data_IF_138562904716
#
_entry.id   IF_138562904716
#
_cell.length_a   1.000
_cell.length_b   1.000
_cell.length_c   1.000
_cell.angle_alpha   90.00
_cell.angle_beta   90.00
_cell.angle_gamma   90.00
#
_symmetry.space_group_name_H-M   'P 1'
#
loop_
_entity.id
_entity.type
_entity.pdbx_description
1 polymer ?
#
# COMPACT_ATOMS: atom_id res chain seq x y z
N UNK A 1 -19.25 -3.31 -33.88
CA UNK A 1 -19.92 -4.18 -33.66
C UNK A 1 -20.94 -3.24 -32.32
N UNK A 2 -22.54 -3.41 -33.12
CA UNK A 2 -23.38 -2.02 -31.94
C UNK A 2 -22.97 -1.92 -30.32
N UNK A 3 -23.08 -1.42 -29.75
CA UNK A 3 -23.14 -1.03 -28.39
C UNK A 3 -24.47 -0.93 -28.01
N UNK A 4 -24.77 -1.49 -27.37
CA UNK A 4 -26.16 -1.65 -26.74
C UNK A 4 -25.91 -1.03 -24.95
N UNK A 5 -25.45 0.17 -24.89
CA UNK A 5 -25.24 0.79 -23.71
C UNK A 5 -27.11 1.45 -24.13
N UNK A 6 -27.91 1.37 -22.84
CA UNK A 6 -29.06 2.52 -22.71
C UNK A 6 -28.21 3.83 -22.05
N UNK A 7 -28.51 5.15 -22.72
CA UNK A 7 -27.83 5.76 -21.81
C UNK A 7 -27.30 6.30 -20.69
N UNK A 8 -28.04 5.61 -19.90
CA UNK A 8 -27.79 5.67 -18.07
C UNK A 8 -27.43 4.54 -17.53
N UNK A 9 -26.41 3.74 -18.10
CA UNK A 9 -25.99 3.20 -17.49
C UNK A 9 -24.78 3.99 -16.30
N UNK A 10 -24.84 3.03 -14.78
CA UNK A 10 -24.40 4.30 -14.02
C UNK A 10 -22.69 4.56 -13.89
N UNK A 11 -22.40 5.50 -13.86
CA UNK A 11 -20.61 5.78 -13.77
C UNK A 11 -19.96 4.97 -12.34
N UNK A 12 -18.85 4.64 -12.94
CA UNK A 12 -18.18 3.88 -11.59
C UNK A 12 -17.81 4.34 -10.62
N UNK A 13 -17.54 5.56 -10.45
CA UNK A 13 -17.45 6.38 -8.73
C UNK A 13 -18.99 6.57 -8.33
N UNK A 14 -20.10 5.98 -8.81
CA UNK A 14 -21.67 6.11 -8.35
C UNK A 14 -21.55 4.84 -7.65
N UNK A 15 -21.00 3.61 -7.82
CA UNK A 15 -21.09 2.29 -7.01
C UNK A 15 -20.09 2.26 -5.57
N UNK A 16 -20.83 1.79 -4.86
CA UNK A 16 -20.93 1.35 -3.23
C UNK A 16 -20.71 0.41 -2.54
N UNK A 17 -19.84 -0.30 -2.36
CA UNK A 17 -19.40 -2.06 -1.98
C UNK A 17 -19.95 -2.76 -3.04
N UNK A 18 -19.96 -2.37 -4.76
CA UNK A 18 -20.16 -3.47 -5.28
C UNK A 18 -19.52 -4.33 -5.83
N UNK A 19 -20.07 -5.48 -6.05
CA UNK A 19 -19.85 -7.04 -6.89
C UNK A 19 -19.89 -7.45 -7.96
N UNK A 20 -20.64 -6.14 -8.79
CA UNK A 20 -20.69 -6.50 -10.02
C UNK A 20 -19.24 -6.32 -11.24
N UNK A 21 -18.31 -7.60 -11.28
CA UNK A 21 -17.14 -7.42 -11.25
C UNK A 21 -17.22 -7.99 -13.10
N UNK A 22 -18.35 -7.87 -13.92
CA UNK A 22 -18.71 -7.91 -15.24
C UNK A 22 -18.82 -7.01 -15.22
N UNK A 23 -19.45 -5.79 -14.89
CA UNK A 23 -19.91 -4.57 -15.24
C UNK A 23 -18.62 -3.41 -15.08
N UNK A 24 -17.77 -3.86 -14.00
CA UNK A 24 -16.51 -3.37 -14.11
C UNK A 24 -15.03 -3.71 -15.15
N UNK A 25 -15.39 -5.19 -15.37
CA UNK A 25 -14.13 -5.77 -16.31
C UNK A 25 -14.65 -4.98 -18.02
N UNK A 26 -15.77 -4.99 -18.20
CA UNK A 26 -16.32 -4.04 -19.30
C UNK A 26 -16.39 -2.92 -19.32
N UNK A 27 -16.51 -1.89 -18.69
CA UNK A 27 -16.60 -0.53 -18.08
C UNK A 27 -14.83 -0.49 -18.93
N UNK A 28 -13.93 -1.14 -17.85
CA UNK A 28 -12.23 -0.82 -17.68
C UNK A 28 -11.63 -1.16 -19.60
N UNK A 29 -12.36 -2.28 -19.86
CA UNK A 29 -11.57 -2.77 -21.28
C UNK A 29 -12.13 -1.40 -22.78
N UNK A 30 -13.43 -0.97 -22.05
CA UNK A 30 -13.85 0.03 -23.09
C UNK A 30 -13.21 1.44 -23.20
N UNK A 31 -12.54 1.69 -22.19
CA UNK A 31 -11.38 2.85 -21.86
C UNK A 31 -10.70 2.76 -22.39
N UNK A 32 -9.60 2.84 -23.65
CA UNK A 32 -8.33 3.08 -23.56
C UNK A 32 -7.36 4.11 -22.98
N UNK A 33 -8.02 5.17 -22.49
CA UNK A 33 -7.47 5.77 -21.36
C UNK A 33 -7.51 5.41 -20.12
N UNK A 34 -6.95 4.75 -19.21
CA UNK A 34 -6.79 3.92 -18.32
C UNK A 34 -5.58 4.15 -17.78
N UNK A 35 -5.28 4.17 -16.33
CA UNK A 35 -4.44 3.91 -15.41
C UNK A 35 -5.02 2.98 -14.40
N UNK A 36 -4.44 2.24 -13.58
CA UNK A 36 -4.44 1.30 -12.79
C UNK A 36 -3.55 1.54 -12.01
N UNK A 37 -3.56 1.88 -10.42
CA UNK A 37 -2.56 1.90 -9.46
C UNK A 37 -2.73 0.86 -8.26
N UNK A 38 -1.90 0.11 -7.92
CA UNK A 38 -3.06 -0.86 -7.10
C UNK A 38 -1.32 -0.67 -5.84
N UNK A 39 -1.42 -1.62 -4.32
CA UNK A 39 -0.71 -1.93 -3.66
C UNK A 39 -0.44 -3.57 -3.93
N UNK A 40 0.53 -4.08 -3.04
CA UNK A 40 0.41 -5.57 -3.28
C UNK A 40 -0.10 -6.70 -2.55
N UNK A 41 0.45 -6.32 -1.30
CA UNK A 41 0.69 -7.05 0.09
C UNK A 41 -0.90 -6.84 0.16
N UNK A 42 -2.07 -8.38 0.44
CA UNK A 42 -3.14 -8.40 0.68
C UNK A 42 -4.27 -7.79 -0.77
N UNK A 43 -3.50 -7.37 -1.80
CA UNK A 43 -4.22 -6.87 -3.03
C UNK A 43 -3.93 -8.00 -3.75
N UNK A 44 -2.18 -8.03 -4.32
CA UNK A 44 -2.27 -9.69 -5.17
C UNK A 44 -1.67 -10.73 -4.50
N UNK A 45 -1.08 -10.65 -3.44
CA UNK A 45 -0.72 -12.00 -2.66
C UNK A 45 -1.35 -11.79 -1.29
N UNK A 46 -1.14 -12.67 -0.67
CA UNK A 46 -1.78 -12.97 0.56
C UNK A 46 -0.76 -12.48 1.37
N UNK A 47 -1.46 -11.80 2.40
CA UNK A 47 -0.89 -10.98 3.89
C UNK A 47 -0.56 -12.32 4.87
N UNK A 48 0.86 -12.70 4.81
CA UNK A 48 1.62 -13.64 5.28
C UNK A 48 2.51 -13.26 6.82
N UNK A 49 2.81 -13.70 7.77
CA UNK A 49 3.27 -13.82 9.03
C UNK A 49 4.98 -13.61 8.86
N UNK A 50 5.74 -14.31 8.06
CA UNK A 50 6.79 -13.96 7.68
C UNK A 50 6.80 -13.59 6.08
N UNK A 51 7.55 -12.11 5.89
CA UNK A 51 7.52 -11.55 5.05
C UNK A 51 8.58 -12.38 4.02
N UNK A 52 8.97 -13.62 4.45
CA UNK A 52 10.17 -13.82 3.36
C UNK A 52 9.03 -15.23 3.00
N UNK A 53 8.15 -15.69 3.28
CA UNK A 53 7.12 -17.08 2.06
C UNK A 53 6.16 -16.10 1.48
N UNK A 54 6.23 -14.84 1.16
CA UNK A 54 5.07 -14.17 -0.17
C UNK A 54 5.52 -14.67 -0.93
N UNK A 55 4.45 -15.24 -1.71
CA UNK A 55 4.31 -15.36 -3.10
C UNK A 55 3.69 -15.24 -4.08
N UNK A 56 3.55 -14.95 -5.79
CA UNK A 56 3.14 -14.24 -6.73
C UNK A 56 2.63 -15.40 -7.26
N UNK A 57 1.63 -15.05 -8.26
CA UNK A 57 0.87 -15.62 -9.08
C UNK A 57 1.88 -15.50 -10.46
N UNK A 58 2.22 -16.48 -11.13
CA UNK A 58 3.11 -16.48 -12.60
C UNK A 58 1.97 -15.67 -13.28
N UNK A 59 0.55 -16.27 -13.50
CA UNK A 59 -0.17 -16.13 -14.50
C UNK A 59 -0.74 -14.57 -14.04
N UNK A 60 -0.57 -14.35 -12.67
CA UNK A 60 -0.99 -12.62 -12.42
C UNK A 60 0.42 -11.59 -13.17
N UNK A 61 1.67 -12.17 -13.09
CA UNK A 61 2.74 -11.64 -13.87
C UNK A 61 2.57 -11.55 -15.00
N UNK A 62 2.04 -12.46 -15.49
CA UNK A 62 2.06 -12.66 -17.15
C UNK A 62 0.94 -11.86 -17.37
N UNK A 63 -0.37 -11.60 -16.75
CA UNK A 63 -1.24 -10.73 -17.21
C UNK A 63 -0.88 -9.15 -17.14
N UNK A 64 -0.14 -8.74 -15.94
CA UNK A 64 0.35 -7.53 -15.71
C UNK A 64 1.44 -6.76 -17.37
N UNK A 65 2.18 -7.53 -17.73
CA UNK A 65 2.94 -7.33 -18.74
C UNK A 65 1.63 -6.97 -20.44
N UNK A 66 0.74 -7.69 -20.01
CA UNK A 66 -0.54 -7.22 -20.88
C UNK A 66 -1.28 -6.06 -20.75
N UNK A 67 -1.43 -5.36 -19.73
CA UNK A 67 -1.35 -3.87 -19.14
C UNK A 67 0.00 -2.85 -18.79
N UNK A 68 0.85 -3.46 -19.55
CA UNK A 68 1.95 -1.96 -19.87
C UNK A 68 1.60 -0.90 -20.48
N UNK A 69 1.90 -0.08 -19.62
CA UNK A 69 2.05 1.39 -19.80
C UNK A 69 0.45 1.69 -19.14
N UNK A 70 -0.44 0.94 -18.81
CA UNK A 70 -1.93 0.93 -18.20
C UNK A 70 -1.74 0.67 -16.54
N UNK A 71 -0.85 -0.30 -15.95
CA UNK A 71 -0.61 -0.47 -14.78
C UNK A 71 0.75 -0.29 -14.20
N UNK A 72 0.64 0.21 -13.14
CA UNK A 72 1.77 0.69 -12.01
C UNK A 72 1.21 -0.08 -10.15
N UNK A 73 2.71 -0.62 -9.66
CA UNK A 73 2.12 -0.84 -8.40
C UNK A 73 2.75 0.48 -7.63
N UNK A 74 2.09 0.75 -6.35
CA UNK A 74 2.58 1.91 -5.16
C UNK A 74 2.46 1.10 -4.27
N UNK A 75 3.38 0.28 -3.83
CA UNK A 75 3.67 0.22 -2.18
C UNK A 75 4.49 0.59 -1.14
N UNK A 76 4.59 0.57 0.20
CA UNK A 76 5.06 0.97 0.91
C UNK A 76 6.67 -0.43 1.41
N UNK A 77 6.44 -1.95 0.57
CA UNK A 77 7.59 -2.31 0.43
C UNK A 77 8.48 -1.94 -0.42
N UNK A 78 9.63 -2.82 -0.84
CA UNK A 78 10.76 -2.68 -1.81
C UNK A 78 10.33 -3.46 -2.67
N UNK A 79 11.09 -2.84 -4.02
CA UNK A 79 11.34 -3.68 -5.31
C UNK A 79 12.65 -4.57 -4.99
N UNK A 80 13.84 -4.20 -4.75
CA UNK A 80 15.15 -4.49 -4.22
C UNK A 80 15.08 -5.40 -3.12
N UNK A 81 16.38 -5.72 -2.71
CA UNK A 81 16.82 -5.95 -1.80
C UNK A 81 16.62 -8.06 -1.37
N UNK A 82 16.71 -8.41 -0.34
CA UNK A 82 16.71 -9.34 0.10
C UNK A 82 15.21 -10.24 0.54
N UNK A 83 14.10 -9.09 0.32
CA UNK A 83 12.95 -9.74 0.55
C UNK A 83 12.03 -8.72 -0.13
N UNK A 84 13.00 -8.13 -1.33
CA UNK A 84 12.15 -7.16 -2.35
C UNK A 84 11.26 -7.75 -3.42
N UNK A 85 10.23 -7.07 -3.86
CA UNK A 85 9.51 -7.85 -4.81
C UNK A 85 9.94 -8.44 -6.14
N UNK A 86 11.08 -8.05 -6.67
CA UNK A 86 12.12 -8.70 -7.30
C UNK A 86 12.03 -10.25 -7.53
N UNK A 87 12.85 -10.32 -5.81
CA UNK A 87 13.16 -11.93 -6.05
C UNK A 87 11.71 -12.65 -5.88
N UNK A 88 10.61 -12.08 -5.42
CA UNK A 88 9.47 -13.05 -5.41
C UNK A 88 9.09 -12.74 -6.49
N UNK A 89 9.02 -12.31 -7.84
CA UNK A 89 8.97 -12.44 -9.35
C UNK A 89 9.90 -13.08 -9.69
N UNK A 90 10.72 -13.26 -9.37
CA UNK A 90 12.12 -14.25 -9.91
C UNK A 90 12.29 -15.69 -9.55
N UNK A 91 11.85 -15.94 -7.81
CA UNK A 91 10.84 -16.86 -7.82
C UNK A 91 9.80 -17.59 -8.38
N UNK A 92 8.73 -16.67 -8.20
CA UNK A 92 7.57 -17.23 -9.05
C UNK A 92 7.73 -17.83 -10.34
N UNK A 93 8.92 -17.37 -11.32
CA UNK A 93 8.95 -17.54 -12.79
C UNK A 93 9.91 -18.71 -13.26
N UNK A 94 10.78 -18.47 -11.82
CA UNK A 94 11.91 -19.91 -12.01
C UNK A 94 12.94 -19.31 -12.58
N UNK A 95 14.14 -19.76 -11.95
CA UNK A 95 15.10 -19.29 -11.58
C UNK A 95 16.12 -19.86 -13.17
N UNK A 96 15.46 -20.75 -14.22
CA UNK A 96 16.08 -20.64 -15.34
C UNK A 96 15.65 -19.20 -16.62
N UNK A 97 15.21 -18.78 -16.24
CA UNK A 97 14.55 -17.71 -16.93
C UNK A 97 15.20 -16.31 -16.57
N UNK A 98 16.56 -16.32 -15.73
CA UNK A 98 16.82 -14.68 -15.77
C UNK A 98 16.59 -13.25 -16.14
N UNK A 99 16.89 -13.65 -17.78
CA UNK A 99 16.60 -12.88 -18.73
C UNK A 99 15.06 -12.81 -19.36
N UNK A 100 14.72 -13.88 -19.27
CA UNK A 100 12.69 -13.39 -18.94
C UNK A 100 12.30 -12.98 -18.20
N UNK A 101 12.64 -13.05 -16.83
CA UNK A 101 12.62 -12.14 -15.58
C UNK A 101 12.59 -11.02 -15.49
N UNK A 102 13.85 -10.63 -15.93
CA UNK A 102 14.52 -9.03 -15.85
C UNK A 102 13.61 -8.61 -17.45
N UNK A 103 12.56 -8.84 -17.53
CA UNK A 103 11.50 -7.79 -18.42
C UNK A 103 10.46 -7.92 -17.87
N UNK A 104 10.01 -8.75 -16.88
CA UNK A 104 8.97 -9.18 -16.02
C UNK A 104 8.68 -8.33 -14.80
N UNK A 105 9.44 -7.14 -14.35
CA UNK A 105 8.98 -6.82 -13.05
C UNK A 105 8.01 -6.04 -13.06
N UNK A 106 7.56 -5.51 -12.03
CA UNK A 106 6.01 -4.90 -11.80
C UNK A 106 6.83 -3.38 -12.00
N UNK A 107 5.78 -3.04 -12.72
CA UNK A 107 6.75 -1.24 -13.04
C UNK A 107 5.96 -0.49 -11.83
N UNK A 108 6.19 0.92 -11.48
CA UNK A 108 6.04 1.67 -10.17
C UNK A 108 6.85 1.82 -9.27
N UNK A 109 6.27 2.41 -8.56
CA UNK A 109 6.56 2.93 -6.98
C UNK A 109 6.76 1.66 -5.68
N UNK A 110 7.47 1.81 -4.85
CA UNK A 110 8.05 1.12 -3.62
C UNK A 110 8.74 2.01 -2.52
N UNK A 111 8.98 1.51 -1.40
CA UNK A 111 9.85 2.22 -0.39
C UNK A 111 9.28 3.51 -0.37
N UNK A 112 7.07 3.52 -0.17
CA UNK A 112 6.34 4.54 -0.32
C UNK A 112 6.30 5.57 -1.19
N UNK A 113 7.17 5.34 -2.39
CA UNK A 113 7.20 6.60 -3.46
C UNK A 113 8.08 7.05 -3.82
N UNK A 114 9.42 6.53 -3.16
CA UNK A 114 10.60 7.02 -3.49
C UNK A 114 11.40 6.12 -4.46
N UNK A 115 11.45 4.90 -4.37
CA UNK A 115 11.81 3.92 -5.14
C UNK A 115 11.17 3.83 -6.57
N UNK A 116 11.34 4.39 -7.29
CA UNK A 116 10.76 4.25 -8.87
C UNK A 116 11.74 3.17 -9.41
N UNK A 117 10.76 2.37 -10.16
CA UNK A 117 10.91 0.69 -10.86
C UNK A 117 10.36 0.71 -12.47
N UNK A 118 11.62 0.34 -13.13
CA UNK A 118 10.57 0.01 -14.55
C UNK A 118 10.41 -1.39 -15.13
N UNK A 119 9.59 -1.96 -16.23
CA UNK A 119 9.22 -3.00 -16.39
C UNK A 119 10.66 -3.76 -16.92
N UNK A 120 11.70 -3.13 -16.80
CA UNK A 120 13.21 -3.59 -17.27
C UNK A 120 13.82 -3.93 -15.55
N UNK A 121 13.87 -3.71 -14.25
CA UNK A 121 13.95 -3.77 -13.45
C UNK A 121 15.29 -3.01 -13.01
N UNK A 122 15.16 -1.81 -13.91
CA UNK A 122 15.99 -0.33 -13.66
C UNK A 122 15.35 0.41 -12.55
N UNK A 123 16.30 0.63 -11.08
CA UNK A 123 15.42 1.30 -9.95
C UNK A 123 16.33 2.50 -9.53
N UNK A 124 15.60 2.97 -9.14
CA UNK A 124 16.27 4.62 -8.94
C UNK A 124 15.39 5.06 -7.67
N UNK A 125 16.12 6.34 -7.03
CA UNK A 125 15.48 6.99 -5.87
C UNK A 125 15.93 8.25 -6.16
N UNK A 126 14.84 8.83 -7.03
CA UNK A 126 14.38 10.40 -6.94
C UNK A 126 14.34 11.20 -5.77
N UNK A 127 15.47 11.99 -5.77
CA UNK A 127 15.40 13.23 -4.43
C UNK A 127 16.22 12.27 -3.46
N UNK A 128 17.09 11.13 -3.37
CA UNK A 128 17.16 10.77 -1.96
C UNK A 128 18.68 11.04 -2.28
N UNK A 129 19.12 11.32 -1.08
CA UNK A 129 21.06 11.28 -0.91
C UNK A 129 21.56 10.40 -0.43
N UNK A 130 23.01 10.27 -0.89
CA UNK A 130 23.87 8.91 -0.63
C UNK A 130 23.87 9.08 1.30
N UNK A 131 24.14 10.22 2.31
CA UNK A 131 23.84 10.30 3.38
C UNK A 131 22.41 9.77 3.88
N UNK A 132 21.31 9.87 3.70
CA UNK A 132 20.17 9.61 3.74
C UNK A 132 19.95 7.75 3.64
N UNK A 133 20.26 7.23 2.58
CA UNK A 133 20.62 6.02 2.21
C UNK A 133 22.01 5.43 3.51
N UNK A 134 23.15 6.21 3.77
CA UNK A 134 23.71 5.41 4.60
C UNK A 134 23.24 5.27 5.68
N UNK A 135 22.77 5.93 6.29
CA UNK A 135 21.97 6.65 7.48
C UNK A 135 20.75 5.10 7.57
N UNK A 136 20.41 5.40 6.52
CA UNK A 136 18.50 3.90 6.29
C UNK A 136 19.39 2.21 6.65
N UNK A 137 20.96 2.44 5.92
CA UNK A 137 21.52 1.23 5.73
C UNK A 137 22.12 0.82 6.90
N UNK A 138 22.14 1.74 8.38
CA UNK A 138 22.68 1.56 9.34
C UNK A 138 21.21 0.72 10.59
N UNK A 139 20.02 1.55 10.43
CA UNK A 139 19.20 1.53 10.92
C UNK A 139 19.02 -0.61 11.61
N UNK A 140 19.08 -1.49 10.35
CA UNK A 140 18.59 -2.55 10.94
C UNK A 140 19.66 -3.16 11.77
N UNK A 141 21.18 -2.87 11.72
CA UNK A 141 22.13 -3.19 13.09
C UNK A 141 21.98 -2.84 14.19
N UNK A 142 21.26 -1.51 13.59
CA UNK A 142 20.90 -0.88 15.20
C UNK A 142 19.30 -1.17 15.87
N UNK A 143 18.23 -1.70 15.11
CA UNK A 143 17.30 -2.11 15.31
C UNK A 143 17.74 -3.48 15.88
N UNK A 144 18.67 -4.43 15.62
CA UNK A 144 19.14 -5.46 16.05
C UNK A 144 20.11 -5.58 17.51
N UNK A 145 20.95 -4.71 17.43
CA UNK A 145 21.31 -4.56 18.95
C UNK A 145 20.45 -4.08 20.19
N UNK A 146 19.84 -3.12 19.21
CA UNK A 146 18.55 -2.72 20.84
C UNK A 146 17.55 -3.85 21.04
N UNK A 147 17.27 -4.41 20.03
CA UNK A 147 15.70 -5.59 20.37
C UNK A 147 16.99 -6.82 20.74
N UNK A 148 18.44 -6.78 21.03
CA UNK A 148 18.51 -8.20 21.91
C UNK A 148 18.93 -7.63 23.25
N UNK A 149 19.36 -6.39 23.27
CA UNK A 149 19.21 -5.70 24.90
C UNK A 149 18.05 -5.52 25.44
N UNK A 150 17.21 -5.39 24.35
CA UNK A 150 15.84 -5.21 25.42
C UNK A 150 14.99 -6.72 26.09
N UNK A 151 15.14 -7.30 24.88
CA UNK A 151 14.67 -8.51 25.01
C UNK A 151 15.31 -10.02 26.03
N UNK A 152 16.29 -9.32 26.00
CA UNK A 152 17.37 -10.57 26.84
C UNK A 152 17.30 -9.89 28.72
N UNK A 153 16.45 -8.72 28.93
CA UNK A 153 15.95 -8.14 30.10
C UNK A 153 14.68 -8.47 30.33
N UNK A 154 14.12 -8.30 31.71
CA UNK A 154 12.84 -8.57 32.22
C UNK A 154 11.90 -7.03 31.35
N UNK A 155 10.98 -7.57 31.17
CA UNK A 155 9.83 -8.33 31.17
C UNK A 155 10.36 -9.86 30.31
N UNK A 156 10.70 -9.49 29.11
CA UNK A 156 10.92 -10.78 27.99
C UNK A 156 11.82 -11.83 28.92
N UNK A 157 12.93 -11.47 28.97
CA UNK A 157 13.99 -12.64 29.57
C UNK A 157 14.63 -14.01 28.27
N UNK A 158 13.98 -13.74 27.21
CA UNK A 158 14.44 -14.26 26.09
C UNK A 158 15.99 -14.85 25.88
N UNK A 159 16.10 -16.28 25.89
CA UNK A 159 17.62 -16.78 25.45
C UNK A 159 18.04 -15.79 24.60
N UNK A 160 19.27 -15.84 24.05
CA UNK A 160 20.18 -15.74 23.21
C UNK A 160 19.45 -16.32 21.79
N UNK A 161 19.42 -17.39 21.72
CA UNK A 161 18.90 -18.42 20.60
C UNK A 161 17.65 -17.99 20.25
N UNK A 162 16.43 -17.69 20.87
CA UNK A 162 15.24 -17.22 20.56
C UNK A 162 15.49 -15.73 19.94
N UNK A 163 16.44 -14.93 20.46
CA UNK A 163 16.49 -13.61 20.16
C UNK A 163 16.69 -13.20 18.90
N UNK A 164 18.39 -14.79 18.41
CA UNK A 164 18.93 -14.41 17.18
C UNK A 164 17.64 -14.88 16.07
N UNK A 165 16.76 -15.81 16.56
CA UNK A 165 15.72 -16.50 15.77
C UNK A 165 14.67 -15.44 15.38
N UNK A 166 14.29 -14.59 16.41
CA UNK A 166 13.01 -13.94 16.42
C UNK A 166 13.47 -12.67 15.73
N UNK A 167 14.82 -11.88 15.65
CA UNK A 167 15.34 -10.83 14.89
C UNK A 167 15.51 -10.99 14.14
N UNK A 168 16.07 -12.15 13.11
CA UNK A 168 16.39 -12.53 11.84
C UNK A 168 15.16 -12.52 11.36
N UNK A 169 13.59 -12.52 11.46
CA UNK A 169 12.68 -12.76 10.56
C UNK A 169 11.77 -11.29 11.06
N UNK A 170 12.11 -10.45 11.82
CA UNK A 170 11.73 -9.10 12.41
C UNK A 170 12.19 -8.10 11.78
N UNK A 171 13.87 -7.96 11.86
CA UNK A 171 14.15 -6.91 11.24
C UNK A 171 14.33 -6.97 9.55
N UNK A 172 13.88 -6.26 9.00
CA UNK A 172 13.93 -6.09 7.81
C UNK A 172 14.73 -5.14 6.88
N UNK A 173 15.72 -5.37 5.97
CA UNK A 173 17.01 -4.93 6.13
C UNK A 173 16.54 -3.73 4.57
N UNK A 174 15.20 -3.63 4.45
CA UNK A 174 14.96 -3.02 3.57
C UNK A 174 15.86 -1.40 3.11
N UNK A 175 16.25 -0.86 2.06
CA UNK A 175 17.41 0.22 1.77
C UNK A 175 16.52 1.59 2.12
N UNK A 176 15.37 1.68 1.49
CA UNK A 176 14.93 3.11 1.73
C UNK A 176 13.57 2.84 2.79
N UNK A 177 13.23 1.67 3.13
CA UNK A 177 12.19 1.70 4.13
C UNK A 177 12.30 0.42 5.29
N UNK A 178 14.07 0.71 6.31
CA UNK A 178 14.06 -0.28 7.58
C UNK A 178 12.70 -0.62 8.09
N UNK A 179 12.64 -1.99 8.16
CA UNK A 179 11.11 -2.40 8.73
C UNK A 179 11.99 -3.22 10.29
N UNK A 180 10.84 -3.09 11.11
CA UNK A 180 10.65 -3.90 12.38
C UNK A 180 9.30 -4.49 12.13
N UNK A 181 9.27 -5.77 11.92
CA UNK A 181 8.27 -6.46 11.70
C UNK A 181 7.70 -7.40 12.81
N UNK A 182 7.14 -6.69 13.81
CA UNK A 182 6.94 -8.25 15.12
C UNK A 182 5.67 -9.12 14.95
N UNK A 183 5.15 -9.28 13.76
CA UNK A 183 4.55 -10.39 13.93
C UNK A 183 4.79 -11.63 14.66
N UNK A 184 5.98 -11.79 14.15
CA UNK A 184 6.81 -13.26 14.96
C UNK A 184 6.53 -13.43 16.63
N UNK A 185 6.34 -11.97 17.35
CA UNK A 185 7.23 -11.89 18.55
C UNK A 185 5.39 -12.18 19.04
N UNK A 186 4.69 -11.77 18.45
CA UNK A 186 2.83 -11.98 19.05
C UNK A 186 2.54 -13.64 19.15
N UNK A 187 2.54 -14.24 18.26
CA UNK A 187 3.08 -15.58 18.55
C UNK A 187 4.08 -16.03 19.42
N UNK A 188 5.07 -15.95 19.22
CA UNK A 188 6.26 -15.94 20.34
C UNK A 188 5.81 -15.85 21.90
N UNK A 189 5.12 -14.96 22.32
CA UNK A 189 5.21 -14.55 23.63
C UNK A 189 3.65 -15.31 24.24
N UNK A 190 2.58 -15.13 23.13
CA UNK A 190 1.27 -15.49 23.42
C UNK A 190 0.54 -14.73 25.06
N UNK A 191 1.40 -13.38 25.01
CA UNK A 191 1.10 -13.01 26.53
C UNK A 191 0.95 -11.44 25.65
N UNK A 192 -0.50 -11.44 25.44
CA UNK A 192 -1.44 -9.69 24.87
C UNK A 192 -0.08 -8.45 25.74
N UNK A 193 -0.61 -8.17 26.76
CA UNK A 193 0.45 -7.54 27.88
C UNK A 193 1.84 -7.78 27.79
N UNK A 194 2.49 -8.03 27.40
CA UNK A 194 4.37 -8.16 26.79
C UNK A 194 4.34 -7.83 25.36
N UNK A 195 2.96 -8.62 24.75
CA UNK A 195 3.16 -7.58 23.08
C UNK A 195 2.96 -6.14 23.21
N UNK A 196 1.88 -6.04 23.72
CA UNK A 196 2.18 -4.50 24.07
C UNK A 196 2.48 -3.74 24.77
N UNK A 197 3.76 -4.28 25.65
CA UNK A 197 5.06 -3.63 26.31
C UNK A 197 6.16 -3.65 25.26
N UNK A 198 6.20 -4.54 24.11
CA UNK A 198 7.14 -4.54 23.18
C UNK A 198 6.37 -3.04 21.96
N UNK A 199 5.02 -3.50 21.60
CA UNK A 199 5.15 -2.34 21.06
C UNK A 199 5.45 -0.51 21.45
N UNK A 200 5.39 -0.54 22.83
CA UNK A 200 6.27 0.94 23.52
C UNK A 200 6.90 0.94 23.29
N UNK A 201 7.78 -0.12 23.24
CA UNK A 201 9.59 0.03 23.70
C UNK A 201 10.40 -0.22 22.57
N UNK A 202 9.08 -0.34 21.78
CA UNK A 202 10.15 -0.29 19.88
C UNK A 202 9.27 1.34 19.33
N UNK A 203 8.46 1.89 19.91
CA UNK A 203 7.90 3.14 19.87
C UNK A 203 9.38 4.02 20.26
N UNK A 204 9.66 3.59 21.19
CA UNK A 204 10.69 4.25 22.26
C UNK A 204 12.47 4.11 21.11
N UNK A 205 12.55 2.93 20.52
CA UNK A 205 13.41 2.78 19.21
C UNK A 205 13.70 4.19 18.29
N UNK A 206 12.02 3.73 17.58
CA UNK A 206 11.77 5.16 16.34
C UNK A 206 11.92 6.05 16.95
N UNK A 207 11.52 6.72 17.72
CA UNK A 207 12.64 7.82 18.36
C UNK A 207 13.54 7.94 18.42
N UNK A 208 14.43 7.15 19.24
CA UNK A 208 15.73 7.33 19.41
C UNK A 208 16.79 7.09 18.03
N UNK A 209 15.87 6.87 17.27
CA UNK A 209 16.59 6.52 15.59
C UNK A 209 16.32 7.81 14.93
N UNK A 210 15.22 8.86 15.50
CA UNK A 210 15.04 10.01 14.87
C UNK A 210 15.98 11.33 15.38
N UNK A 211 16.06 10.80 16.62
CA UNK A 211 16.88 11.85 17.46
C UNK A 211 18.51 11.93 16.87
N UNK A 212 19.03 10.36 16.63
CA UNK A 212 20.16 10.33 15.96
C UNK A 212 20.07 10.94 15.08
N UNK A 213 19.50 10.34 14.08
CA UNK A 213 18.89 11.33 12.42
C UNK A 213 19.39 13.21 12.57
N UNK A 214 19.24 13.34 13.57
CA UNK A 214 18.86 15.01 14.00
C UNK A 214 20.16 15.64 14.63
N UNK A 215 21.15 14.70 15.31
CA UNK A 215 22.52 14.66 15.45
C UNK A 215 23.28 14.71 14.18
N UNK A 216 22.97 14.29 13.22
CA UNK A 216 23.68 13.97 12.34
C UNK A 216 23.20 14.77 11.03
N UNK A 217 22.12 16.24 11.55
CA UNK A 217 21.82 17.03 10.31
C UNK A 217 20.87 16.53 9.21
N UNK A 218 20.38 15.14 9.79
CA UNK A 218 19.22 14.47 8.83
C UNK A 218 18.00 14.81 9.66
N UNK A 219 17.71 15.18 10.20
CA UNK A 219 16.36 15.77 11.33
C UNK A 219 15.04 16.25 10.68
N UNK A 220 15.10 16.69 9.53
CA UNK A 220 14.06 16.64 8.38
C UNK A 220 13.63 15.43 7.23
N UNK A 221 14.40 14.21 7.15
CA UNK A 221 14.76 13.60 6.27
C UNK A 221 13.73 12.09 6.80
N UNK A 222 13.31 11.87 7.41
CA UNK A 222 12.76 10.55 8.15
C UNK A 222 11.42 10.83 8.88
N UNK A 223 11.00 9.74 9.02
CA UNK A 223 9.57 9.55 9.68
C UNK A 223 9.24 8.44 9.77
N UNK A 224 8.13 8.23 10.79
CA UNK A 224 8.42 6.73 11.63
C UNK A 224 6.63 6.48 10.51
N UNK A 225 6.60 5.60 9.45
CA UNK A 225 5.40 5.01 9.49
C UNK A 225 4.72 3.66 10.07
N UNK A 226 3.99 3.23 10.57
CA UNK A 226 3.20 2.26 11.37
C UNK A 226 2.07 1.67 10.18
N UNK A 227 2.06 0.17 9.86
CA UNK A 227 1.03 -0.26 9.32
C UNK A 227 0.75 -1.20 10.40
N UNK A 228 -0.49 -1.96 10.24
CA UNK A 228 -2.31 -0.59 10.51
C UNK A 228 -1.76 0.27 11.28
N UNK A 229 -2.10 1.89 11.09
CA UNK A 229 -2.29 2.88 11.91
C UNK A 229 -3.27 3.45 12.16
N UNK A 230 -3.73 4.14 13.11
CA UNK A 230 -5.29 5.11 13.47
C UNK A 230 -5.19 6.24 12.67
N UNK A 231 -4.42 6.90 11.35
CA UNK A 231 -4.02 8.02 10.76
C UNK A 231 -3.24 8.62 11.80
N UNK A 232 -2.99 9.63 11.20
CA UNK A 232 -2.27 11.22 12.22
C UNK A 232 -2.76 12.12 13.07
N UNK A 233 -2.06 12.65 13.89
CA UNK A 233 -1.72 13.96 14.20
C UNK A 233 -0.72 14.75 14.20
N UNK A 234 -0.49 15.90 15.39
CA UNK A 234 0.19 16.51 15.48
C UNK A 234 1.77 16.09 15.72
N UNK A 235 1.96 14.59 16.15
CA UNK A 235 3.14 14.56 16.42
C UNK A 235 3.55 13.13 15.67
N UNK A 236 2.23 13.01 14.41
CA UNK A 236 2.87 12.13 13.16
C UNK A 236 1.18 10.73 13.15
N UNK A 237 2.24 9.99 12.64
CA UNK A 237 1.16 8.76 12.98
C UNK A 237 0.51 8.05 13.79
N UNK A 238 -0.58 7.76 14.36
CA UNK A 238 -0.71 7.51 15.62
C UNK A 238 -0.59 5.76 15.01
N UNK A 239 -0.06 4.93 16.63
CA UNK A 239 0.01 3.27 16.68
C UNK A 239 -1.59 3.20 16.95
N UNK A 240 -1.81 2.39 16.49
CA UNK A 240 -2.82 0.77 16.61
C UNK A 240 -2.42 -0.08 17.34
N UNK A 241 -2.25 0.27 18.97
CA UNK A 241 -1.78 -0.57 19.85
C UNK A 241 -3.10 -2.06 20.33
N UNK A 242 -1.82 -2.76 20.34
CA UNK A 242 -2.71 -4.53 20.42
C UNK A 242 -3.89 -4.40 21.44
N UNK A 243 -4.92 -5.41 21.28
CA UNK A 243 -6.04 -5.18 22.10
C UNK A 243 -6.64 -6.67 21.80
N UNK A 244 -6.73 -7.60 22.89
CA UNK A 244 -7.63 -8.83 22.90
C UNK A 244 -6.78 -9.46 21.75
N UNK A 245 -7.33 -10.06 20.77
CA UNK A 245 -6.91 -11.04 19.65
C UNK A 245 -6.41 -10.10 18.39
N UNK A 246 -6.68 -8.86 18.20
CA UNK A 246 -6.41 -8.21 17.61
C UNK A 246 -4.55 -6.86 17.62
N UNK A 247 -4.17 -7.84 17.28
CA UNK A 247 -2.64 -7.76 17.11
C UNK A 247 -2.14 -6.12 16.71
N UNK A 248 -3.15 -5.12 16.58
CA UNK A 248 -2.78 -3.67 16.33
C UNK A 248 -1.40 -3.33 15.17
N UNK A 249 -0.48 -2.70 15.61
CA UNK A 249 0.22 -2.03 14.59
C UNK A 249 1.48 -3.75 14.55
N UNK A 250 2.06 -3.80 13.51
CA UNK A 250 3.03 -5.48 13.24
C UNK A 250 4.25 -4.46 12.19
N UNK A 251 4.24 -3.51 11.84
CA UNK A 251 5.12 -3.00 11.07
C UNK A 251 5.72 -1.67 11.50
N UNK A 252 6.91 -1.40 11.42
CA UNK A 252 7.44 0.00 12.80
C UNK A 252 8.61 -0.05 11.32
N UNK A 253 7.93 0.83 10.06
CA UNK A 253 9.51 1.55 9.55
C UNK A 253 9.71 2.78 9.43
N UNK A 254 10.79 2.75 9.62
CA UNK A 254 11.64 4.30 9.69
C UNK A 254 11.84 4.42 7.80
N UNK A 255 11.22 5.06 7.71
CA UNK A 255 11.04 5.80 6.01
C UNK A 255 11.59 7.43 5.72
N UNK A 256 12.02 7.70 4.69
CA UNK A 256 11.95 8.85 3.50
C UNK A 256 10.87 9.90 4.27
N UNK A 257 10.96 10.67 4.60
CA UNK A 257 10.17 11.95 4.72
C UNK A 257 9.29 12.41 3.20
N UNK A 258 8.12 11.99 3.12
CA UNK A 258 7.40 12.53 1.86
C UNK A 258 7.55 11.24 1.07
N UNK A 259 7.93 10.19 1.54
CA UNK A 259 7.42 8.70 1.23
C UNK A 259 6.01 8.05 1.62
N UNK A 260 5.05 8.46 0.64
CA UNK A 260 4.10 8.69 1.28
C UNK A 260 3.18 8.32 -0.59
N UNK A 261 2.45 7.13 -0.04
CA UNK A 261 1.85 6.77 -1.80
C UNK A 261 0.83 7.90 -2.31
N UNK A 262 0.58 8.97 -1.50
CA UNK A 262 0.09 9.71 -1.93
C UNK A 262 0.67 10.53 -3.21
N UNK A 263 1.81 10.88 -2.94
CA UNK A 263 2.58 11.40 -3.82
C UNK A 263 2.46 10.77 -5.21
N UNK A 264 2.87 9.40 -4.52
CA UNK A 264 3.28 8.34 -5.70
C UNK A 264 2.28 8.24 -7.01
N UNK A 265 0.37 8.52 -6.52
CA UNK A 265 0.06 8.64 -7.56
C UNK A 265 0.59 9.71 -8.62
N UNK A 266 0.64 11.03 -8.35
CA UNK A 266 0.92 12.04 -9.25
C UNK A 266 2.28 11.65 -9.43
N UNK A 267 3.31 11.06 -9.25
CA UNK A 267 4.49 10.92 -10.13
C UNK A 267 4.19 9.44 -11.19
N UNK A 268 3.48 8.24 -10.59
CA UNK A 268 3.23 7.47 -11.30
C UNK A 268 2.09 8.20 -12.50
N UNK A 269 1.39 9.22 -12.61
CA UNK A 269 0.39 9.75 -13.40
C UNK A 269 1.45 10.67 -13.82
N UNK A 270 2.30 11.64 -13.91
CA UNK A 270 2.94 12.21 -14.75
C UNK A 270 4.55 11.50 -15.49
N UNK A 271 4.41 10.28 -14.98
CA UNK A 271 5.33 9.25 -15.98
C UNK A 271 4.21 8.64 -17.01
N UNK A 272 3.25 8.48 -16.88
CA UNK A 272 1.89 7.94 -17.81
C UNK A 272 1.52 8.72 -18.69
N UNK A 273 1.43 10.35 -18.53
CA UNK A 273 1.46 11.36 -18.72
C UNK A 273 2.56 11.34 -20.32
N UNK A 274 3.78 11.33 -19.65
CA UNK A 274 5.00 11.42 -20.45
C UNK A 274 4.80 10.06 -21.31
N UNK A 275 4.84 8.76 -21.35
CA UNK A 275 4.23 7.63 -22.42
C UNK A 275 3.30 7.38 -23.09
N UNK A 276 2.33 8.55 -22.75
CA UNK A 276 1.16 9.25 -23.84
C UNK A 276 1.56 10.07 -24.87
N UNK A 277 2.13 11.37 -24.27
CA UNK A 277 2.28 12.37 -24.44
C UNK A 277 3.68 13.28 -25.03
N UNK A 278 4.94 12.37 -25.07
CA UNK A 278 6.17 12.68 -24.75
C UNK A 278 6.39 13.78 -23.46
N UNK A 279 5.43 14.43 -22.59
CA UNK A 279 5.93 15.50 -22.08
C UNK A 279 5.63 15.01 -20.47
N UNK A 280 6.18 15.68 -19.56
CA UNK A 280 6.27 15.76 -18.17
C UNK A 280 5.68 16.83 -17.67
N UNK A 281 4.10 16.51 -16.95
CA UNK A 281 3.30 18.00 -16.85
C UNK A 281 3.85 18.27 -16.02
N UNK A 282 4.30 17.37 -14.50
CA UNK A 282 4.59 18.34 -13.89
C UNK A 282 6.83 18.27 -13.22
N UNK A 283 6.96 17.97 -15.27
CA UNK A 283 8.53 18.25 -14.72
C UNK A 283 9.46 16.23 -14.62
N UNK A 284 10.20 15.99 -15.42
CA UNK A 284 11.21 14.34 -15.43
C UNK A 284 11.83 14.53 -14.13
N UNK A 285 11.82 15.22 -13.41
CA UNK A 285 12.36 15.34 -12.11
C UNK A 285 11.54 15.29 -11.07
N UNK A 286 10.45 15.19 -11.17
CA UNK A 286 9.08 15.30 -9.94
C UNK A 286 9.38 14.24 -9.23
N UNK A 287 9.01 14.11 -7.67
CA UNK A 287 9.00 13.33 -7.04
C UNK A 287 8.97 13.42 -5.94
N UNK A 288 8.64 12.37 -4.80
CA UNK A 288 8.00 12.31 -3.49
C UNK A 288 8.55 13.22 -2.67
N UNK A 289 9.97 13.30 -2.82
CA UNK A 289 10.52 14.38 -1.05
C UNK A 289 10.55 16.05 -2.09
N UNK A 290 10.29 16.26 -2.88
CA UNK A 290 9.75 17.78 -3.66
C UNK A 290 8.43 18.21 -3.91
N UNK A 291 7.74 16.94 -3.56
CA UNK A 291 6.14 17.45 -3.84
C UNK A 291 5.11 18.03 -2.41
N UNK A 292 4.46 18.52 -2.56
CA UNK A 292 3.47 18.79 -1.36
C UNK A 292 2.43 17.32 -0.83
N UNK A 293 2.67 18.06 0.61
CA UNK A 293 2.26 16.45 1.41
C UNK A 293 0.71 16.33 1.77
N UNK A 294 0.45 17.60 1.55
CA UNK A 294 -1.40 17.98 1.43
C UNK A 294 -2.03 17.72 0.61
N UNK A 295 -3.71 16.88 0.80
CA UNK A 295 -4.26 16.56 -0.15
C UNK A 295 -4.61 17.71 -1.46
N UNK A 296 -5.29 18.74 -0.63
CA UNK A 296 -5.51 19.80 -1.20
C UNK A 296 -4.44 20.41 -2.42
N UNK A 297 -3.56 20.45 -2.00
CA UNK A 297 -2.13 21.11 -2.33
C UNK A 297 -1.70 19.82 -3.60
N UNK A 298 -1.98 18.58 -3.61
CA UNK A 298 -2.10 17.90 -4.65
C UNK A 298 -2.90 17.99 -5.35
N UNK A 299 -3.94 18.00 -5.28
CA UNK A 299 -5.27 18.49 -6.32
C UNK A 299 -4.94 19.55 -6.92
N UNK A 300 -4.72 20.84 -5.80
CA UNK A 300 -4.58 21.60 -6.73
C UNK A 300 -3.17 22.01 -8.22
N UNK A 301 -2.15 21.10 -7.84
CA UNK A 301 -0.96 20.88 -8.42
C UNK A 301 -1.40 20.09 -9.69
N UNK A 302 -2.34 18.82 -9.29
CA UNK A 302 -2.39 18.33 -10.56
C UNK A 302 -3.75 19.46 -11.33
N UNK A 303 -4.61 20.03 -11.20
CA UNK A 303 -5.66 20.96 -11.71
C UNK A 303 -4.71 22.29 -12.76
N UNK A 304 -3.31 22.61 -12.17
CA UNK A 304 -2.85 23.66 -12.17
C UNK A 304 -2.10 22.51 -13.82
N UNK A 305 -2.10 21.74 -14.03
CA UNK A 305 -0.77 21.12 -14.81
C UNK A 305 -1.08 19.83 -15.96
N UNK A 306 -2.23 19.23 -15.10
CA UNK A 306 -2.67 18.13 -16.21
C UNK A 306 -3.77 18.64 -16.74
N UNK A 307 -3.77 18.35 -18.00
CA UNK A 307 -4.48 18.34 -19.27
C UNK A 307 -5.99 17.87 -19.30
N UNK A 308 -7.62 17.88 -18.60
CA UNK A 308 -8.44 17.54 -18.13
C UNK A 308 -9.07 16.57 -19.50
N UNK A 309 -8.23 17.30 -20.77
CA UNK A 309 -8.84 16.47 -21.68
C UNK A 309 -8.49 14.56 -22.66
N UNK A 310 -7.05 14.51 -21.38
CA UNK A 310 -6.00 13.86 -21.34
C UNK A 310 -6.03 12.70 -20.11
N UNK A 311 -6.73 13.19 -19.03
CA UNK A 311 -6.61 12.61 -17.64
C UNK A 311 -7.44 11.40 -18.27
N UNK A 312 -6.39 9.82 -17.71
CA UNK A 312 -7.54 8.97 -17.61
C UNK A 312 -7.74 8.80 -15.80
N UNK A 313 -8.99 7.76 -16.94
CA UNK A 313 -9.71 7.34 -15.92
C UNK A 313 -9.06 6.10 -14.87
N UNK A 314 -8.58 6.80 -13.75
CA UNK A 314 -7.60 5.92 -12.80
C UNK A 314 -8.37 5.01 -11.39
N UNK A 315 -7.65 4.09 -11.79
CA UNK A 315 -8.38 2.75 -10.62
C UNK A 315 -7.15 2.61 -9.62
N UNK A 316 -7.81 3.08 -8.37
CA UNK A 316 -6.93 2.27 -7.11
C UNK A 316 -7.30 1.49 -6.27
N UNK A 317 -6.14 0.58 -6.22
CA UNK A 317 -6.17 -0.73 -5.76
C UNK A 317 -5.92 -0.50 -4.41
N UNK A 318 -6.42 -0.87 -3.23
CA UNK A 318 -6.00 -1.45 -1.57
C UNK A 318 -6.79 -2.69 -1.39
N UNK A 319 -5.83 -2.91 0.00
CA UNK A 319 -6.66 -3.67 1.20
C UNK A 319 -6.54 -2.97 2.66
N UNK A 320 -5.84 -2.26 2.68
CA UNK A 320 -5.81 -1.41 4.29
C UNK A 320 -5.87 -0.55 4.49
N UNK A 321 -7.23 -0.40 4.80
CA UNK A 321 -8.10 1.01 5.14
C UNK A 321 -7.86 0.50 6.64
N UNK A 322 -8.41 1.02 7.59
CA UNK A 322 -8.88 1.74 8.89
C UNK A 322 -9.99 2.21 9.62
N UNK A 323 -11.19 1.99 10.03
CA UNK A 323 -11.64 2.98 10.97
C UNK A 323 -12.04 2.16 12.45
N UNK A 324 -11.30 3.55 13.25
CA UNK A 324 -11.66 2.68 14.89
C UNK A 324 -12.51 3.83 15.36
N UNK A 325 -13.42 3.74 16.80
CA UNK A 325 -13.78 4.42 17.80
C UNK A 325 -12.62 5.01 18.60
N UNK A 326 -12.26 6.58 18.51
CA UNK A 326 -11.08 6.59 19.74
C UNK A 326 -11.33 6.12 20.99
N UNK A 327 -12.51 5.97 21.57
CA UNK A 327 -12.87 4.81 22.78
C UNK A 327 -14.22 5.00 22.84
N UNK A 328 -14.47 3.58 23.72
CA UNK A 328 -15.74 2.75 23.89
C UNK A 328 -16.75 3.79 23.98
N UNK A 329 -16.76 5.24 24.45
CA UNK A 329 -17.71 5.95 24.61
C UNK A 329 -17.71 7.23 24.30
N UNK A 330 -17.12 7.66 22.93
CA UNK A 330 -16.18 8.48 22.27
C UNK A 330 -17.23 8.59 20.74
N UNK A 331 -17.67 9.33 19.99
CA UNK A 331 -18.10 9.10 18.89
C UNK A 331 -17.23 9.67 17.79
N UNK A 332 -15.93 10.07 18.11
CA UNK A 332 -14.92 10.45 17.27
C UNK A 332 -14.25 9.14 16.66
N UNK A 333 -14.49 8.83 15.20
CA UNK A 333 -13.43 7.56 14.74
C UNK A 333 -12.04 7.89 14.21
N UNK A 334 -11.54 7.49 14.30
CA UNK A 334 -10.42 7.23 14.28
C UNK A 334 -9.77 6.47 13.06
N UNK A 335 -9.35 7.08 11.48
CA UNK A 335 -9.26 6.80 10.52
C UNK A 335 -8.11 6.85 10.07
N UNK A 336 -7.27 5.25 9.17
CA UNK A 336 -6.28 5.53 8.70
C UNK A 336 -5.92 4.05 8.07
N UNK A 337 -4.59 3.59 7.91
CA UNK A 337 -4.39 2.11 6.97
C UNK A 337 -3.73 2.97 5.90
N UNK A 338 -2.36 2.38 5.66
CA UNK A 338 -1.54 2.57 4.88
C UNK A 338 -2.15 3.05 3.07
N UNK A 339 -2.97 2.51 2.54
CA UNK A 339 -3.70 2.89 1.47
C UNK A 339 -4.66 3.80 1.14
N UNK A 340 -5.57 4.49 2.57
CA UNK A 340 -6.23 5.10 1.95
C UNK A 340 -6.03 6.55 1.91
N UNK A 341 -4.96 7.50 2.16
CA UNK A 341 -4.18 8.13 1.21
C UNK A 341 -4.48 7.92 0.51
N UNK A 342 -3.98 7.61 -0.53
CA UNK A 342 -3.82 7.46 -1.70
C UNK A 342 -5.02 6.77 -2.39
N UNK A 343 -5.82 6.28 -2.19
CA UNK A 343 -7.36 5.73 -2.54
C UNK A 343 -8.25 7.13 -2.54
N UNK A 344 -7.96 8.45 -1.96
CA UNK A 344 -8.55 9.07 -1.00
C UNK A 344 -8.12 10.35 -2.31
N UNK A 345 -7.32 10.22 -2.73
CA UNK A 345 -6.36 11.11 -3.83
C UNK A 345 -6.95 10.51 -4.99
N UNK A 346 -6.81 9.19 -5.49
CA UNK A 346 -7.39 8.97 -6.53
C UNK A 346 -9.17 9.43 -7.05
N UNK A 347 -9.95 9.05 -5.75
CA UNK A 347 -11.37 9.67 -6.00
C UNK A 347 -10.95 11.08 -6.01
N UNK A 348 -10.76 12.19 -5.15
CA UNK A 348 -10.23 12.81 -5.45
C UNK A 348 -10.32 13.77 -6.88
N UNK A 349 -9.05 12.67 -7.54
CA UNK A 349 -8.79 13.74 -9.34
C UNK A 349 -9.72 13.41 -9.69
N UNK A 350 -10.44 12.33 -9.45
CA UNK A 350 -11.62 11.35 -10.18
C UNK A 350 -13.10 12.77 -10.10
N UNK A 351 -13.25 13.20 -9.69
CA UNK A 351 -14.24 14.45 -9.12
C UNK A 351 -13.65 15.57 -9.75
N UNK A 352 -12.71 16.00 -9.89
CA UNK A 352 -12.02 17.24 -9.93
C UNK A 352 -11.90 17.07 -11.60
N UNK A 353 -11.46 16.26 -12.28
CA UNK A 353 -10.92 15.86 -13.38
C UNK A 353 -12.59 15.38 -14.53
N UNK A 354 -13.42 14.66 -13.71
CA UNK A 354 -14.77 13.83 -13.91
C UNK A 354 -14.58 13.04 -15.04
N UNK A 355 -13.09 12.35 -14.69
CA UNK A 355 -12.40 11.19 -15.43
C UNK A 355 -13.28 9.91 -14.70
N UNK A 356 -14.12 9.59 -14.08
CA UNK A 356 -14.79 8.41 -13.43
C UNK A 356 -14.26 7.81 -12.79
N UNK A 357 -13.39 8.07 -11.97
CA UNK A 357 -11.87 6.96 -10.99
C UNK A 357 -12.90 5.96 -10.37
N UNK A 358 -12.10 4.89 -10.07
CA UNK A 358 -12.73 4.14 -9.02
C UNK A 358 -12.18 3.43 -8.33
N UNK A 359 -12.22 3.14 -6.84
CA UNK A 359 -11.28 2.72 -5.69
C UNK A 359 -11.56 1.35 -6.09
N UNK A 360 -10.81 0.34 -5.77
CA UNK A 360 -11.80 -1.26 -4.98
C UNK A 360 -10.82 -1.53 -4.35
N UNK A 361 -11.42 -1.79 -3.62
CA UNK A 361 -11.07 -2.61 -1.94
C UNK A 361 -10.81 -4.50 -2.31
N UNK A 362 -9.99 -5.10 -1.96
CA UNK A 362 -9.55 -6.50 -1.58
C UNK A 362 -9.57 -6.60 -0.21
N UNK A 363 -10.58 -7.12 -0.15
CA UNK A 363 -10.56 -8.12 1.79
C UNK A 363 -9.41 -8.73 1.95
N UNK A 364 -8.45 -8.65 2.52
CA UNK A 364 -7.32 -9.10 3.34
C UNK A 364 -7.13 -9.50 4.67
N UNK A 365 -8.71 -10.19 5.03
CA UNK A 365 -8.97 -10.91 5.93
C UNK A 365 -8.77 -12.10 6.39
N UNK A 366 -8.94 -13.15 4.90
CA UNK A 366 -8.75 -14.24 4.73
C UNK A 366 -7.13 -14.56 5.13
N UNK A 367 -5.92 -13.75 5.38
CA UNK A 367 -4.76 -14.13 5.41
C UNK A 367 -3.85 -14.92 6.66
N UNK A 368 -3.18 -15.19 6.81
CA UNK A 368 -2.12 -14.63 8.03
C UNK A 368 -2.10 -14.35 9.17
N UNK A 369 -2.48 -13.24 9.02
CA UNK A 369 -2.88 -11.97 9.86
C UNK A 369 -4.17 -11.50 10.06
N UNK A 370 -4.42 -11.11 11.56
CA UNK A 370 -5.55 -10.96 12.23
C UNK A 370 -5.76 -9.62 11.99
N UNK A 371 -6.91 -9.57 10.74
CA UNK A 371 -7.51 -7.75 10.18
C UNK A 371 -9.41 -8.43 9.91
N UNK A 372 -9.78 -7.24 10.13
CA UNK A 372 -11.10 -7.19 10.04
C UNK A 372 -11.32 -7.24 8.67
N UNK A 373 -12.69 -8.23 8.40
CA UNK A 373 -13.07 -8.61 6.67
C UNK A 373 -14.72 -7.46 6.68
N UNK A 374 -14.95 -7.77 5.34
CA UNK A 374 -16.22 -7.23 4.72
C UNK A 374 -16.52 -8.27 5.85
N UNK A 375 -18.22 -7.34 6.41
CA UNK A 375 -19.16 -8.53 6.66
C UNK A 375 -20.15 -8.52 5.75
N UNK A 376 -20.33 -10.01 5.17
CA UNK A 376 -20.82 -10.40 3.82
C UNK A 376 -22.40 -9.94 3.33
N UNK A 377 -23.21 -10.12 4.85
CA UNK A 377 -24.93 -9.79 5.00
C UNK A 377 -24.57 -8.03 5.16
N UNK A 378 -24.04 -7.17 4.74
CA UNK A 378 -23.64 -6.13 4.45
C UNK A 378 -23.65 -5.47 3.43
N UNK A 379 -23.06 -6.54 2.57
CA UNK A 379 -22.93 -6.49 0.75
C UNK A 379 -23.92 -6.28 0.59
N UNK A 380 -24.69 -7.40 0.90
CA UNK A 380 -26.12 -7.85 0.23
C UNK A 380 -27.35 -7.61 0.84
N UNK A 381 -27.57 -6.05 0.53
CA UNK A 381 -28.99 -5.90 1.20
C UNK A 381 -29.63 -6.30 0.35
N UNK A 382 -31.23 -6.70 1.83
CA UNK A 382 -32.46 -6.83 1.23
C UNK A 382 -32.53 -6.06 -0.49
N UNK A 383 -33.56 -6.73 -1.30
CA UNK A 383 -33.94 -5.87 -2.50
C UNK A 383 -34.87 -4.70 -2.13
N UNK A 384 -34.09 -3.60 -2.62
CA UNK A 384 -34.71 -1.83 -2.39
C UNK A 384 -33.93 -1.55 -1.47
N UNK A 385 -33.09 -2.24 -0.75
CA UNK A 385 -31.99 -1.59 0.27
C UNK A 385 -30.64 -1.29 -0.47
N UNK A 386 -29.90 -0.02 -0.15
CA UNK A 386 -28.59 0.38 -0.36
C UNK A 386 -27.60 -0.47 0.75
N UNK A 387 -26.54 -1.04 -0.10
CA UNK A 387 -25.50 -1.59 0.75
C UNK A 387 -25.37 -0.70 2.00
N UNK A 388 -24.76 -1.41 3.19
CA UNK A 388 -24.59 -0.67 4.90
C UNK A 388 -23.11 -0.05 4.41
N UNK A 389 -22.75 1.06 4.87
CA UNK A 389 -21.46 1.50 4.53
C UNK A 389 -20.82 1.36 5.53
N UNK A 390 -20.93 1.16 6.53
CA UNK A 390 -20.14 0.81 7.64
C UNK A 390 -19.65 -0.82 7.67
N UNK A 391 -18.38 -1.31 7.74
CA UNK A 391 -17.77 -2.43 7.77
C UNK A 391 -16.82 -1.96 9.08
N UNK A 392 -17.35 -2.98 10.55
CA UNK A 392 -16.34 -2.45 11.34
C UNK A 392 -14.98 -2.56 11.28
N UNK A 393 -14.15 -1.58 11.84
CA UNK A 393 -12.71 -1.65 11.90
C UNK A 393 -12.05 -1.50 10.19
N UNK A 394 -13.19 -1.10 9.11
CA UNK A 394 -12.58 -0.94 8.00
C UNK A 394 -13.37 0.49 8.06
N UNK A 395 -14.49 0.95 7.91
CA UNK A 395 -15.00 2.08 6.76
C UNK A 395 -16.43 2.51 8.02
N UNK A 396 -16.91 3.84 8.59
CA UNK A 396 -18.23 4.05 9.69
C UNK A 396 -18.87 4.71 8.32
N UNK A 397 -20.08 5.12 9.27
CA UNK A 397 -21.33 5.44 8.44
C UNK A 397 -20.78 6.70 7.52
N UNK A 398 -19.76 8.04 7.92
CA UNK A 398 -19.19 8.96 7.61
C UNK A 398 -17.92 8.84 6.91
N UNK A 399 -17.57 7.73 6.52
CA UNK A 399 -16.15 7.97 5.93
C UNK A 399 -16.11 8.46 4.50
N UNK A 400 -15.18 9.31 4.15
CA UNK A 400 -15.34 10.40 3.10
C UNK A 400 -14.84 9.67 1.95
N UNK A 401 -14.21 8.04 2.39
CA UNK A 401 -13.41 7.15 0.95
C UNK A 401 -14.54 6.33 0.82
N UNK A 402 -14.60 6.51 -0.58
CA UNK A 402 -15.74 5.24 -0.91
C UNK A 402 -15.23 4.11 -1.52
N UNK A 403 -15.66 3.01 -0.81
CA UNK A 403 -14.38 1.61 -1.97
C UNK A 403 -15.99 1.68 -3.08
N UNK A 404 -16.02 1.57 -4.25
CA UNK A 404 -16.82 1.74 -5.16
C UNK A 404 -17.20 0.11 -5.28
N UNK A 405 -16.08 -1.07 -5.52
CA UNK A 405 -15.83 -2.23 -5.77
C UNK A 405 -15.30 -3.04 -4.58
N UNK A 406 -15.40 -4.17 -4.40
CA UNK A 406 -15.14 -4.92 -3.10
C UNK A 406 -14.85 -6.21 -3.41
N UNK A 407 -13.57 -6.92 -3.28
CA UNK A 407 -13.33 -8.27 -3.42
C UNK A 407 -13.44 -9.12 -2.26
N UNK A 408 -14.61 -9.26 -2.06
CA UNK A 408 -14.50 -9.68 -0.71
C UNK A 408 -14.39 -11.32 -0.24
N UNK A 409 -14.01 -11.84 -1.39
CA UNK A 409 -13.24 -13.17 -1.49
C UNK A 409 -11.75 -13.42 -1.67
N UNK A 410 -10.70 -12.02 -1.65
CA UNK A 410 -9.85 -11.80 -1.25
C UNK A 410 -9.10 -11.37 -2.41
N UNK A 411 -7.09 -11.56 -2.45
CA UNK A 411 -6.79 -11.39 -3.45
C UNK A 411 -6.32 -12.66 -4.47
N UNK A 412 -6.83 -13.70 -4.78
CA UNK A 412 -7.16 -14.62 -5.09
C UNK A 412 -8.39 -14.62 -6.05
N UNK A 413 -9.65 -13.60 -5.46
CA UNK A 413 -10.67 -13.22 -6.22
C UNK A 413 -10.20 -12.15 -7.59
N UNK A 414 -9.32 -11.29 -6.76
CA UNK A 414 -8.85 -10.24 -7.37
C UNK A 414 -8.12 -10.47 -8.67
N UNK A 415 -7.13 -11.09 -8.24
CA UNK A 415 -6.35 -12.14 -9.35
C UNK A 415 -6.71 -12.73 -10.42
N UNK A 416 -7.87 -13.68 -10.16
CA UNK A 416 -8.59 -14.05 -11.75
C UNK A 416 -9.28 -13.11 -12.26
N UNK A 417 -10.03 -11.97 -11.61
CA UNK A 417 -10.28 -10.62 -11.93
C UNK A 417 -9.57 -9.39 -13.11
N UNK A 418 -8.29 -9.62 -12.62
CA UNK A 418 -7.22 -9.09 -13.12
C UNK A 418 -6.68 -9.82 -14.42
N UNK A 419 -6.13 -11.26 -14.65
CA UNK A 419 -6.21 -11.67 -15.56
C UNK A 419 -7.53 -11.73 -16.75
N UNK A 420 -8.11 -11.75 -16.30
CA UNK A 420 -9.46 -11.82 -17.27
C UNK A 420 -9.73 -10.44 -17.99
N UNK A 421 -9.03 -9.24 -17.44
CA UNK A 421 -9.53 -7.82 -17.29
C UNK A 421 -8.21 -7.82 -18.69
N UNK A 422 -6.72 -8.34 -18.06
CA UNK A 422 -5.90 -7.99 -19.07
C UNK A 422 -5.52 -8.78 -20.60
N UNK A 423 -6.59 -10.20 -19.85
CA UNK A 423 -7.09 -11.14 -21.74
C UNK A 423 -7.97 -9.86 -22.34
N UNK A 424 -9.20 -9.62 -21.76
CA UNK A 424 -9.75 -9.25 -22.68
C UNK A 424 -9.09 -7.32 -23.10
N UNK A 425 -8.14 -6.32 -22.41
CA UNK A 425 -7.98 -5.21 -22.59
C UNK A 425 -6.70 -5.74 -23.84
N UNK A 426 -5.96 -6.83 -24.07
CA UNK A 426 -5.54 -7.35 -25.02
C UNK A 426 -6.03 -7.64 -26.29
N UNK A 427 -6.81 -8.53 -25.96
CA UNK A 427 -7.86 -8.52 -27.52
C UNK A 427 -9.14 -7.77 -27.88
N UNK A 428 -8.96 -6.66 -27.05
CA UNK A 428 -9.78 -4.89 -27.49
C UNK A 428 -9.00 -3.85 -28.28
#
# INVERSE_FOLDING_TARGET
MHSDFPADSPLLHQFLFSTDYQRLKRSLVMNKNLLIIQDLDGVCMGLVRDPLTRTLDPDYINASKLLAGHFYVLTNGEHIGGRGLNQIVDTALGAESQTAAHQSYLPGLAGGGVQWQDQQGRVTHPGVSDEELTFLRSVPDKAKAYLTSLLNKAPYNLSNADIDLLCHSAILDNLASPTININVFHQHFQQPELYLQLQKDLKGIMQALLDEADVRNLSESFFIHYAPNLGRDAQGERIKFARGQDSGTTDFQFMLQGAIKEVGVLVILNHYYFEQTGHYPLGESFNARTAPRDQEKLLALAEQHFDPQQMPRIIGVGDTVTSNPQSTASDVVLRGGSDRGFLTLVQALGARFQSDNAVLYVDSSGGELDRPGLQLDRLNPLPGSQPNRHHDGICDQNDPLNLNFVFANGHQQYITFFRDLAAAFANA
#
